data_IF_226997074642
#
_entry.id   IF_226997074642
#
_cell.length_a   1.000
_cell.length_b   1.000
_cell.length_c   1.000
_cell.angle_alpha   90.00
_cell.angle_beta   90.00
_cell.angle_gamma   90.00
#
_symmetry.space_group_name_H-M   'P 1'
#
loop_
_entity.id
_entity.type
_entity.pdbx_description
1 polymer ?
#
# COMPACT_ATOMS: atom_id res chain seq x y z
N UNK A 1 -26.70 -26.20 -45.73
CA UNK A 1 -26.57 -24.89 -44.88
C UNK A 1 -27.56 -25.11 -43.52
N UNK A 2 -26.60 -25.33 -42.44
CA UNK A 2 -27.29 -26.05 -41.64
C UNK A 2 -27.57 -25.36 -40.28
N UNK A 3 -28.96 -24.14 -40.74
CA UNK A 3 -28.91 -23.19 -39.81
C UNK A 3 -30.22 -23.76 -39.32
N UNK A 4 -31.27 -24.48 -39.55
CA UNK A 4 -32.13 -25.45 -38.91
C UNK A 4 -31.33 -26.36 -37.89
N UNK A 5 -30.45 -26.81 -37.56
CA UNK A 5 -29.24 -27.73 -37.09
C UNK A 5 -28.90 -26.84 -35.94
N UNK A 6 -28.36 -25.52 -36.11
CA UNK A 6 -27.82 -24.89 -35.33
C UNK A 6 -28.98 -23.83 -34.23
N UNK A 7 -30.15 -24.06 -35.27
CA UNK A 7 -31.05 -23.66 -34.08
C UNK A 7 -31.64 -24.43 -32.98
N UNK A 8 -32.02 -25.75 -33.42
CA UNK A 8 -32.53 -26.69 -32.29
C UNK A 8 -31.47 -27.20 -31.50
N UNK A 9 -29.71 -26.94 -32.34
CA UNK A 9 -28.57 -27.23 -30.95
C UNK A 9 -28.51 -26.28 -29.80
N UNK A 10 -29.01 -25.20 -30.47
CA UNK A 10 -28.82 -23.99 -29.35
C UNK A 10 -30.17 -23.82 -28.81
N UNK A 11 -31.35 -24.11 -28.90
CA UNK A 11 -32.59 -24.12 -28.14
C UNK A 11 -32.56 -25.32 -27.23
N UNK A 12 -31.96 -26.53 -27.32
CA UNK A 12 -31.56 -27.48 -26.62
C UNK A 12 -30.54 -27.48 -25.60
N UNK A 13 -29.04 -26.35 -25.61
CA UNK A 13 -28.43 -26.19 -24.95
C UNK A 13 -29.21 -24.94 -23.82
N UNK A 14 -29.82 -23.94 -24.49
CA UNK A 14 -30.98 -22.93 -24.03
C UNK A 14 -31.70 -23.27 -22.72
N UNK A 15 -32.44 -24.21 -22.68
CA UNK A 15 -33.08 -25.25 -22.15
C UNK A 15 -32.43 -26.37 -21.12
N UNK A 16 -31.54 -26.84 -21.60
CA UNK A 16 -30.69 -27.54 -20.08
C UNK A 16 -29.77 -26.12 -19.39
N UNK A 17 -29.60 -25.03 -19.84
CA UNK A 17 -29.44 -23.84 -18.89
C UNK A 17 -30.54 -23.57 -18.28
N UNK A 18 -32.23 -23.20 -18.61
CA UNK A 18 -32.83 -23.01 -18.36
C UNK A 18 -33.36 -24.48 -16.64
N UNK A 19 -32.79 -25.49 -17.04
CA UNK A 19 -33.23 -26.76 -15.92
C UNK A 19 -31.87 -26.19 -14.78
N UNK A 20 -31.21 -25.60 -15.41
CA UNK A 20 -29.88 -25.68 -13.80
C UNK A 20 -30.86 -24.73 -13.03
N UNK A 21 -30.70 -25.57 -11.69
CA UNK A 21 -30.96 -24.85 -10.48
C UNK A 21 -30.73 -23.87 -10.57
N UNK A 22 -31.78 -22.52 -10.41
CA UNK A 22 -30.56 -21.00 -9.86
C UNK A 22 -30.21 -21.47 -8.65
N UNK A 23 -28.78 -21.23 -8.61
CA UNK A 23 -28.18 -21.18 -7.21
C UNK A 23 -29.36 -20.86 -6.00
N UNK A 24 -29.75 -21.55 -5.47
CA UNK A 24 -30.67 -20.80 -4.52
C UNK A 24 -30.05 -19.76 -3.49
N UNK A 25 -30.58 -18.35 -3.62
CA UNK A 25 -30.01 -17.23 -3.13
C UNK A 25 -29.73 -17.79 -1.39
N UNK A 26 -28.80 -18.37 -1.13
CA UNK A 26 -28.85 -19.10 -0.08
C UNK A 26 -28.45 -17.95 1.47
N UNK A 27 -29.23 -17.48 2.14
CA UNK A 27 -30.00 -16.67 3.58
C UNK A 27 -29.46 -15.88 3.02
N UNK A 28 -29.02 -14.32 4.69
CA UNK A 28 -28.53 -13.58 4.44
C UNK A 28 -27.15 -13.71 4.45
N UNK A 29 -26.04 -12.66 3.75
CA UNK A 29 -25.04 -12.77 3.73
C UNK A 29 -24.24 -13.37 5.40
N UNK A 30 -23.30 -13.71 5.99
CA UNK A 30 -22.47 -13.68 6.62
C UNK A 30 -22.02 -12.27 7.27
N UNK A 31 -21.64 -11.98 8.54
CA UNK A 31 -20.95 -10.98 8.55
C UNK A 31 -19.51 -10.60 7.73
N UNK A 32 -19.13 -9.60 7.63
CA UNK A 32 -17.85 -9.27 7.23
C UNK A 32 -16.95 -9.27 8.38
N UNK A 33 -15.72 -10.04 8.79
CA UNK A 33 -14.70 -9.49 9.83
C UNK A 33 -13.85 -8.56 9.26
N UNK A 34 -13.68 -7.63 10.55
CA UNK A 34 -12.97 -6.79 10.26
C UNK A 34 -11.37 -6.73 10.02
N UNK A 35 -10.70 -6.51 8.92
CA UNK A 35 -9.33 -6.51 9.00
C UNK A 35 -8.56 -6.38 10.19
N UNK A 36 -7.86 -6.69 10.65
CA UNK A 36 -6.84 -5.93 12.11
C UNK A 36 -5.83 -6.07 11.56
N UNK A 37 -5.16 -4.74 11.60
CA UNK A 37 -3.72 -4.47 10.98
C UNK A 37 -3.34 -3.19 12.24
N UNK A 38 -2.06 -4.01 12.62
CA UNK A 38 -1.34 -2.66 13.20
C UNK A 38 -0.47 -1.73 13.09
N UNK A 39 -1.01 -0.66 13.73
CA UNK A 39 0.46 0.27 12.78
C UNK A 39 1.22 0.73 13.20
N UNK A 40 2.67 1.02 12.20
CA UNK A 40 3.73 0.70 12.59
C UNK A 40 3.97 2.33 13.72
N UNK A 41 5.32 2.33 14.19
CA UNK A 41 5.85 3.43 15.02
C UNK A 41 7.10 3.35 14.28
N UNK A 42 7.37 4.83 13.42
CA UNK A 42 8.70 4.81 12.56
C UNK A 42 9.16 5.97 13.75
N UNK A 43 9.42 6.41 14.94
CA UNK A 43 9.80 7.19 15.99
C UNK A 43 11.57 6.99 16.13
N UNK A 44 11.74 5.91 16.37
CA UNK A 44 12.71 4.94 16.75
C UNK A 44 13.24 5.50 15.28
N UNK A 45 12.95 5.00 14.35
CA UNK A 45 13.66 5.08 13.03
C UNK A 45 14.24 6.05 12.95
N UNK A 46 13.13 7.24 12.85
CA UNK A 46 13.92 8.73 13.12
C UNK A 46 14.97 8.86 13.39
N UNK A 47 14.79 8.70 14.72
CA UNK A 47 15.93 9.33 15.81
C UNK A 47 17.19 8.65 15.83
N UNK A 48 17.51 7.64 14.74
CA UNK A 48 18.63 7.26 14.64
C UNK A 48 19.58 8.52 13.04
N UNK A 49 18.15 8.78 12.65
CA UNK A 49 19.10 10.00 11.93
C UNK A 49 19.39 11.39 11.90
N UNK A 50 19.17 11.51 13.26
CA UNK A 50 19.94 13.16 13.98
C UNK A 50 18.95 14.08 13.38
N UNK A 51 17.62 14.28 12.86
CA UNK A 51 16.94 14.71 12.22
C UNK A 51 16.38 16.09 13.36
N UNK A 52 16.35 17.24 13.10
CA UNK A 52 15.48 18.46 13.88
C UNK A 52 14.43 18.16 14.28
N UNK A 53 14.12 18.44 15.36
CA UNK A 53 12.67 17.63 15.93
C UNK A 53 11.35 18.72 15.16
N UNK A 54 11.38 19.52 14.37
CA UNK A 54 10.47 19.92 13.44
C UNK A 54 10.30 19.16 12.27
N UNK A 55 11.83 18.96 11.64
CA UNK A 55 11.67 17.35 10.76
C UNK A 55 11.35 16.11 11.25
N UNK A 56 11.29 15.66 12.22
CA UNK A 56 10.91 14.15 12.63
C UNK A 56 9.48 14.64 12.57
N UNK A 57 8.87 15.54 13.11
CA UNK A 57 7.62 15.62 13.58
C UNK A 57 6.70 15.98 11.92
N UNK A 58 6.82 16.32 11.04
CA UNK A 58 6.81 16.45 9.89
C UNK A 58 7.27 15.14 9.02
N UNK A 59 8.39 14.24 9.02
CA UNK A 59 8.31 12.93 8.99
C UNK A 59 7.27 12.06 9.13
N UNK A 60 7.13 12.01 10.80
CA UNK A 60 5.85 11.42 11.28
C UNK A 60 4.51 11.48 10.65
N UNK A 61 4.26 12.56 10.45
CA UNK A 61 3.03 13.22 9.78
C UNK A 61 2.65 12.46 8.84
N UNK A 62 3.70 12.33 7.57
CA UNK A 62 3.30 12.04 6.44
C UNK A 62 3.73 10.29 6.57
N UNK A 63 4.44 10.00 7.10
CA UNK A 63 4.05 8.30 7.19
C UNK A 63 2.88 8.12 8.00
N UNK A 64 2.53 8.71 9.04
CA UNK A 64 1.18 8.63 9.23
C UNK A 64 -0.10 8.23 8.89
N UNK A 65 0.15 9.64 7.68
CA UNK A 65 -0.86 9.58 6.74
C UNK A 65 -1.04 8.72 5.78
N UNK A 66 0.28 7.97 5.21
CA UNK A 66 0.55 7.15 4.33
C UNK A 66 -0.45 5.77 4.80
N UNK A 67 0.13 5.74 6.14
CA UNK A 67 -0.03 4.17 6.67
C UNK A 67 -1.48 3.89 7.03
N UNK A 68 -2.18 5.29 7.19
CA UNK A 68 -3.81 5.17 6.91
C UNK A 68 -4.47 5.09 5.72
N UNK A 69 -4.14 5.54 4.78
CA UNK A 69 -4.50 5.44 3.25
C UNK A 69 -4.16 4.21 3.27
N UNK A 70 -3.02 3.61 3.23
CA UNK A 70 -2.88 2.28 3.27
C UNK A 70 -3.60 0.99 3.88
N UNK A 71 -4.03 1.21 5.14
CA UNK A 71 -4.81 0.48 5.95
C UNK A 71 -5.91 0.60 5.62
N UNK A 72 -6.69 1.79 5.09
CA UNK A 72 -7.99 2.09 4.91
C UNK A 72 -8.27 0.96 3.06
N UNK A 73 -7.05 1.55 2.32
CA UNK A 73 -7.26 0.57 1.00
C UNK A 73 -6.97 -1.02 1.45
N UNK A 74 -6.28 -1.53 2.01
CA UNK A 74 -6.15 -2.91 2.54
C UNK A 74 -7.80 -3.36 2.98
N UNK A 75 -8.06 -2.74 4.05
CA UNK A 75 -9.93 -2.90 4.04
C UNK A 75 -10.66 -2.90 3.32
N UNK A 76 -10.87 -1.73 2.64
CA UNK A 76 -11.90 -1.64 1.58
C UNK A 76 -11.69 -3.07 0.40
N UNK A 77 -10.25 -3.06 -0.07
CA UNK A 77 -10.31 -4.26 -1.00
C UNK A 77 -10.74 -5.83 -0.58
N UNK A 78 -10.32 -5.98 0.87
CA UNK A 78 -10.28 -7.02 1.75
C UNK A 78 -12.31 -7.58 1.43
N UNK A 79 -13.02 -6.02 2.21
CA UNK A 79 -14.50 -6.05 2.62
C UNK A 79 -15.02 -6.74 1.38
N UNK A 80 -14.23 -5.68 0.25
CA UNK A 80 -15.17 -5.90 -1.16
C UNK A 80 -15.03 -6.89 -1.86
N UNK A 81 -14.05 -7.60 -1.91
CA UNK A 81 -13.23 -9.40 -1.94
C UNK A 81 -14.50 -10.13 -1.40
N UNK A 82 -14.78 -10.22 0.02
CA UNK A 82 -15.49 -11.17 0.74
C UNK A 82 -16.80 -10.80 0.42
N UNK A 83 -17.25 -9.77 0.30
CA UNK A 83 -18.78 -9.73 -0.45
C UNK A 83 -19.13 -9.94 -1.75
N UNK A 84 -18.00 -10.13 -2.67
CA UNK A 84 -17.93 -10.92 -3.64
C UNK A 84 -18.39 -12.41 -3.11
N UNK A 85 -17.78 -12.66 -2.89
CA UNK A 85 -17.27 -14.16 -2.33
C UNK A 85 -19.05 -14.67 -1.91
N UNK A 86 -19.17 -13.97 -0.62
CA UNK A 86 -20.63 -14.00 -0.01
C UNK A 86 -21.69 -14.17 -1.46
N UNK A 87 -21.63 -13.18 -2.11
CA UNK A 87 -22.60 -13.38 -3.24
C UNK A 87 -22.56 -14.34 -4.25
N UNK A 88 -21.85 -14.67 -4.65
CA UNK A 88 -21.54 -16.15 -5.26
C UNK A 88 -22.11 -17.23 -4.71
N UNK A 89 -22.58 -17.38 -4.01
CA UNK A 89 -23.13 -18.91 -2.82
C UNK A 89 -22.11 -19.56 -2.86
N UNK A 90 -21.00 -19.22 -2.21
CA UNK A 90 -20.04 -20.55 -1.98
C UNK A 90 -20.84 -21.46 -0.75
N UNK A 91 -20.43 -22.65 -0.66
CA UNK A 91 -20.31 -23.38 0.53
C UNK A 91 -20.31 -22.55 1.78
N UNK A 92 -20.49 -22.87 2.83
CA UNK A 92 -20.37 -22.22 4.39
C UNK A 92 -19.25 -22.37 4.31
N UNK A 93 -18.65 -24.10 4.60
CA UNK A 93 -17.32 -24.62 4.31
C UNK A 93 -15.90 -23.77 3.72
N UNK A 94 -16.71 -23.61 2.65
CA UNK A 94 -15.74 -23.11 1.10
C UNK A 94 -15.42 -21.44 1.76
N UNK A 95 -16.32 -20.63 1.83
CA UNK A 95 -16.55 -19.17 2.80
C UNK A 95 -15.68 -18.82 3.80
N UNK A 96 -15.68 -20.02 4.82
CA UNK A 96 -14.45 -19.93 5.96
C UNK A 96 -13.29 -19.92 5.65
N UNK A 97 -13.04 -20.89 4.67
CA UNK A 97 -11.84 -21.19 4.19
C UNK A 97 -11.22 -20.29 3.03
N UNK A 98 -11.96 -19.79 2.75
CA UNK A 98 -11.59 -18.35 1.64
C UNK A 98 -11.19 -17.22 2.42
N UNK A 99 -12.31 -16.71 3.58
CA UNK A 99 -12.46 -15.71 4.34
C UNK A 99 -10.76 -15.35 5.22
N UNK A 100 -10.23 -16.90 5.33
CA UNK A 100 -8.77 -17.02 6.42
C UNK A 100 -7.82 -17.04 5.50
N UNK A 101 -8.06 -16.90 4.63
CA UNK A 101 -7.21 -17.33 2.98
C UNK A 101 -6.97 -15.45 3.08
N UNK A 102 -7.97 -14.88 2.56
CA UNK A 102 -7.70 -13.29 2.42
C UNK A 102 -7.35 -12.60 3.32
N UNK A 103 -7.89 -13.10 4.72
CA UNK A 103 -7.02 -12.47 6.07
C UNK A 103 -5.88 -12.38 6.37
N UNK A 104 -5.30 -13.45 5.87
CA UNK A 104 -3.59 -13.30 6.37
C UNK A 104 -3.35 -12.96 5.06
N UNK A 105 -4.01 -13.09 3.70
CA UNK A 105 -3.14 -12.47 2.30
C UNK A 105 -3.04 -11.16 2.63
N UNK A 106 -4.36 -10.15 2.59
CA UNK A 106 -4.37 -9.17 3.45
C UNK A 106 -3.30 -8.23 4.01
N UNK A 107 -3.51 -8.74 5.73
CA UNK A 107 -2.80 -8.43 6.26
C UNK A 107 -1.23 -8.24 6.03
N UNK A 108 -1.06 -9.95 5.51
CA UNK A 108 0.35 -9.86 4.44
C UNK A 108 0.96 -8.60 3.92
N UNK A 109 -0.07 -8.56 2.58
CA UNK A 109 0.23 -7.51 2.29
C UNK A 109 0.39 -5.99 2.39
N UNK A 110 -0.54 -5.64 3.43
CA UNK A 110 -0.36 -4.62 3.88
C UNK A 110 0.99 -3.94 4.80
N UNK A 111 1.24 -5.09 5.74
CA UNK A 111 2.43 -5.42 6.39
C UNK A 111 3.37 -4.51 5.43
N UNK A 112 3.54 -5.69 4.45
CA UNK A 112 4.79 -5.82 3.57
C UNK A 112 4.80 -4.25 2.83
N UNK A 113 3.63 -3.78 2.47
CA UNK A 113 3.59 -2.21 1.92
C UNK A 113 4.19 -1.22 3.09
N UNK A 114 3.35 -1.35 3.74
CA UNK A 114 3.87 -0.48 5.49
C UNK A 114 5.16 -0.55 5.58
N UNK A 115 6.03 -1.80 5.37
CA UNK A 115 7.21 -1.53 6.08
C UNK A 115 8.48 -1.06 4.44
N UNK A 116 7.47 -0.80 3.21
CA UNK A 116 8.31 -0.88 1.80
C UNK A 116 8.18 0.84 1.98
N UNK A 117 6.99 1.20 2.48
CA UNK A 117 6.64 2.65 2.76
C UNK A 117 7.71 3.54 3.49
N UNK A 118 7.74 2.77 4.81
CA UNK A 118 8.73 3.15 5.85
C UNK A 118 10.08 2.80 5.25
N UNK A 119 10.55 1.91 5.06
CA UNK A 119 12.06 1.65 4.17
C UNK A 119 12.53 3.21 2.89
N UNK A 120 11.31 3.16 2.45
CA UNK A 120 11.44 4.52 1.36
C UNK A 120 11.57 5.59 1.56
N UNK A 121 10.75 5.81 2.98
CA UNK A 121 10.98 7.05 3.10
C UNK A 121 12.12 7.59 4.46
N UNK A 122 12.39 6.44 5.16
CA UNK A 122 13.95 6.67 5.48
C UNK A 122 15.05 6.76 4.35
N UNK A 123 15.22 6.09 3.38
CA UNK A 123 16.07 6.01 2.70
C UNK A 123 16.11 7.61 1.57
N UNK A 124 14.98 8.19 1.54
CA UNK A 124 14.70 9.50 1.00
C UNK A 124 15.55 10.61 1.91
N UNK A 125 14.91 10.27 3.45
CA UNK A 125 15.70 11.23 4.46
C UNK A 125 17.29 11.04 4.42
N UNK A 126 18.00 10.13 4.27
CA UNK A 126 19.17 9.65 4.16
C UNK A 126 19.54 10.69 2.82
N UNK A 127 19.29 9.98 1.48
CA UNK A 127 19.82 10.87 0.50
C UNK A 127 19.91 12.35 -0.04
N UNK A 128 18.41 12.76 0.97
CA UNK A 128 18.51 14.59 1.27
C UNK A 128 19.61 14.85 2.49
N UNK A 129 19.83 14.10 3.24
CA UNK A 129 21.13 14.40 3.98
C UNK A 129 22.63 14.49 3.45
N UNK A 130 22.56 13.43 2.90
CA UNK A 130 24.32 12.97 1.56
C UNK A 130 24.22 14.39 0.94
N UNK A 131 23.09 14.88 0.22
CA UNK A 131 22.88 15.84 -0.83
C UNK A 131 23.60 17.26 0.17
N UNK A 132 22.59 17.54 1.09
CA UNK A 132 23.25 18.74 2.28
C UNK A 132 24.59 18.62 2.24
N UNK A 133 25.54 17.41 3.06
CA UNK A 133 27.13 17.62 3.12
C UNK A 133 27.66 17.29 1.65
N UNK A 134 27.27 16.87 0.71
CA UNK A 134 28.16 16.79 -0.20
C UNK A 134 28.02 18.21 -0.93
N UNK A 135 27.02 19.36 -0.80
CA UNK A 135 26.78 20.55 -1.27
C UNK A 135 27.61 21.84 -0.63
N UNK A 136 27.49 21.34 0.58
CA UNK A 136 28.51 22.05 2.04
C UNK A 136 29.94 21.90 1.91
N UNK A 137 30.50 20.53 1.43
CA UNK A 137 31.50 20.41 0.98
C UNK A 137 32.43 21.15 -0.23
N UNK A 138 31.49 20.91 -1.07
CA UNK A 138 31.59 22.19 -2.67
C UNK A 138 31.81 23.17 -2.28
N UNK A 139 31.04 24.00 -1.51
CA UNK A 139 31.17 25.41 -1.30
C UNK A 139 32.19 25.45 -0.44
N UNK A 140 32.63 24.83 0.65
CA UNK A 140 33.85 24.63 1.37
C UNK A 140 35.10 24.39 0.86
N UNK A 141 35.05 24.47 -0.48
CA UNK A 141 35.87 24.16 -1.26
C UNK A 141 36.28 25.78 -2.92
N UNK A 142 35.25 26.57 -2.79
CA UNK A 142 35.42 28.08 -2.96
C UNK A 142 35.58 29.14 -2.16
N UNK A 143 37.06 29.31 -2.29
CA UNK A 143 37.85 29.94 -1.21
C UNK A 143 37.22 30.94 -0.56
N UNK A 144 37.12 31.31 0.51
CA UNK A 144 37.22 32.41 1.45
C UNK A 144 37.53 33.87 0.51
N UNK A 145 37.04 34.55 0.00
CA UNK A 145 37.18 35.83 -0.70
C UNK A 145 37.83 36.59 0.86
N UNK A 146 37.61 36.04 1.74
CA UNK A 146 38.48 36.94 2.91
C UNK A 146 39.54 37.16 2.88
N UNK A 147 40.22 35.78 2.41
CA UNK A 147 41.54 35.52 2.77
C UNK A 147 42.98 36.48 1.68
N UNK A 148 42.09 36.46 0.34
CA UNK A 148 42.88 37.33 -0.68
C UNK A 148 42.60 38.63 -0.27
N UNK A 149 41.37 39.08 -0.23
CA UNK A 149 41.11 40.59 -0.03
C UNK A 149 41.92 41.39 1.16
N UNK A 150 42.53 40.52 2.16
CA UNK A 150 43.18 40.90 3.14
C UNK A 150 44.80 40.65 2.73
N UNK A 151 45.44 39.66 1.96
CA UNK A 151 46.13 39.91 1.57
C UNK A 151 46.87 40.68 0.80
N UNK A 152 46.17 41.39 -0.55
CA UNK A 152 46.00 42.50 -1.19
C UNK A 152 46.05 43.58 -0.01
N UNK A 153 45.19 43.75 0.94
CA UNK A 153 45.39 45.16 1.89
C UNK A 153 46.65 45.36 2.47
N UNK A 154 47.10 44.22 3.09
CA UNK A 154 48.21 44.11 3.90
C UNK A 154 50.06 44.03 3.05
N UNK A 155 49.26 44.50 1.57
CA UNK A 155 50.51 44.60 0.53
C UNK A 155 50.67 46.05 -0.19
N UNK A 156 49.55 46.87 0.74
CA UNK A 156 49.64 48.13 -0.05
C UNK A 156 49.75 49.34 0.93
#
# INVERSE_FOLDING_TARGET
MDTARIAADSSRVLQLLGSLPLSCAGGPPPPIPPLRIRPYDIRPDLSELGCSGSTTEALIRIFEFAQSRLHRSCKTSYETTLQKLATAGSDVGVYDAYQKALEVRYSRLCLDNMMSTRAQLLEEVRRAQAGVTGTLAADAGRGSFSDEVVAVLERA
#
